data_IF_632767762184
#
_entry.id   IF_632767762184
#
_cell.length_a   1.000
_cell.length_b   1.000
_cell.length_c   1.000
_cell.angle_alpha   90.00
_cell.angle_beta   90.00
_cell.angle_gamma   90.00
#
_symmetry.space_group_name_H-M   'P 1'
#
loop_
_entity.id
_entity.type
_entity.pdbx_description
1 polymer ?
#
# COMPACT_ATOMS: atom_id res chain seq x y z
N UNK A 1 1.34 17.81 -15.02
CA UNK A 1 0.23 17.93 -15.99
C UNK A 1 0.18 16.67 -17.13
N UNK A 2 -0.89 16.21 -16.98
CA UNK A 2 -0.99 14.97 -18.33
C UNK A 2 -1.23 15.82 -19.77
N UNK A 3 -0.55 15.53 -20.81
CA UNK A 3 -1.00 15.92 -22.30
C UNK A 3 -2.08 15.57 -22.78
N UNK A 4 -2.75 16.09 -23.38
CA UNK A 4 -3.94 15.78 -24.49
C UNK A 4 -3.63 14.25 -25.04
N UNK A 5 -5.15 13.67 -25.40
CA UNK A 5 -4.92 12.81 -25.59
C UNK A 5 -5.35 12.61 -27.12
N UNK A 6 -5.40 13.69 -27.73
CA UNK A 6 -5.81 14.20 -29.15
C UNK A 6 -5.69 15.50 -29.30
N UNK A 7 -5.39 15.95 -30.63
CA UNK A 7 -5.83 17.15 -31.37
C UNK A 7 -4.06 18.18 -31.63
N UNK A 8 -3.93 19.30 -31.35
CA UNK A 8 -2.76 20.13 -31.71
C UNK A 8 -2.06 19.84 -30.26
N UNK A 9 -0.43 19.42 -30.35
CA UNK A 9 0.26 19.57 -29.41
C UNK A 9 1.51 20.52 -29.67
N UNK A 10 2.07 21.12 -28.99
CA UNK A 10 3.41 22.13 -29.46
C UNK A 10 4.26 21.77 -28.34
N UNK A 11 5.99 22.09 -29.09
CA UNK A 11 6.87 21.92 -27.92
C UNK A 11 6.86 22.27 -26.61
N UNK A 12 5.93 23.45 -27.02
CA UNK A 12 5.59 24.21 -25.44
C UNK A 12 5.12 23.35 -24.56
N UNK A 13 4.29 22.82 -25.15
CA UNK A 13 3.35 21.92 -24.18
C UNK A 13 3.96 20.72 -23.52
N UNK A 14 4.70 20.34 -24.35
CA UNK A 14 5.68 18.94 -23.64
C UNK A 14 7.07 19.43 -22.84
N UNK A 15 7.49 20.82 -22.91
CA UNK A 15 8.69 21.18 -22.51
C UNK A 15 7.83 22.16 -21.30
N UNK A 16 6.43 22.48 -21.33
CA UNK A 16 5.77 22.41 -19.81
C UNK A 16 5.28 21.30 -18.73
N UNK A 17 4.86 20.25 -19.83
CA UNK A 17 5.16 18.67 -19.36
C UNK A 17 6.31 18.39 -18.82
N UNK A 18 7.44 18.36 -18.86
CA UNK A 18 8.67 18.18 -18.28
C UNK A 18 8.90 19.44 -17.20
N UNK A 19 8.10 20.18 -16.78
CA UNK A 19 8.25 21.25 -15.92
C UNK A 19 9.71 22.20 -16.43
N UNK A 20 9.54 22.49 -17.47
CA UNK A 20 10.90 23.58 -18.11
C UNK A 20 9.82 24.54 -18.93
N UNK A 21 10.07 26.08 -18.29
CA UNK A 21 9.97 27.39 -18.87
C UNK A 21 9.61 27.40 -20.65
N UNK A 22 8.57 27.02 -21.20
CA UNK A 22 8.23 26.94 -22.46
C UNK A 22 8.78 27.51 -23.62
N UNK A 23 9.19 28.46 -23.70
CA UNK A 23 9.32 29.43 -24.76
C UNK A 23 10.95 29.60 -25.05
N UNK A 24 12.22 29.13 -24.36
CA UNK A 24 12.89 29.62 -23.82
C UNK A 24 14.46 28.27 -24.16
N UNK A 25 13.51 26.90 -23.85
CA UNK A 25 14.64 25.66 -24.09
C UNK A 25 14.11 25.92 -25.46
N UNK A 26 15.34 25.61 -26.20
CA UNK A 26 16.07 25.55 -27.37
C UNK A 26 15.96 23.48 -27.33
N UNK A 27 14.92 23.02 -27.56
CA UNK A 27 14.70 21.14 -27.83
C UNK A 27 14.32 20.95 -29.00
N UNK A 28 14.80 20.44 -29.55
CA UNK A 28 14.55 19.53 -30.68
C UNK A 28 13.42 18.22 -30.22
N UNK A 29 12.58 17.96 -31.16
CA UNK A 29 11.46 17.05 -31.31
C UNK A 29 12.14 15.96 -30.69
N UNK A 30 13.39 15.60 -31.65
CA UNK A 30 14.43 14.27 -31.07
C UNK A 30 14.82 14.17 -29.81
N UNK A 31 15.54 15.04 -29.63
CA UNK A 31 16.32 15.70 -27.58
C UNK A 31 14.89 14.94 -26.60
N UNK A 32 13.73 15.54 -26.87
CA UNK A 32 12.32 15.42 -26.33
C UNK A 32 12.14 14.29 -26.01
N UNK A 33 12.42 12.94 -27.37
CA UNK A 33 11.43 11.69 -27.56
C UNK A 33 12.08 10.96 -27.10
N UNK A 34 13.67 10.95 -27.08
CA UNK A 34 14.96 10.13 -26.86
C UNK A 34 15.25 10.27 -25.26
N UNK A 35 14.44 11.12 -24.51
CA UNK A 35 15.34 11.18 -23.14
C UNK A 35 16.44 12.17 -22.97
N UNK A 36 16.73 12.73 -23.77
CA UNK A 36 18.16 13.65 -23.74
C UNK A 36 17.43 14.96 -22.62
N UNK A 37 16.44 15.81 -22.92
CA UNK A 37 16.11 16.40 -22.01
C UNK A 37 15.97 16.42 -21.00
N UNK A 38 15.10 15.18 -21.05
CA UNK A 38 14.63 14.81 -19.64
C UNK A 38 14.00 13.19 -19.43
N UNK A 39 14.72 12.45 -18.12
CA UNK A 39 14.11 11.28 -18.85
C UNK A 39 12.60 11.07 -18.97
N UNK A 40 12.37 9.87 -20.10
CA UNK A 40 11.11 9.88 -19.91
C UNK A 40 10.67 8.80 -18.88
N UNK A 41 9.40 9.22 -18.26
CA UNK A 41 8.44 8.35 -17.76
C UNK A 41 8.07 6.83 -17.53
N UNK A 42 8.96 5.64 -17.57
CA UNK A 42 8.15 4.55 -17.97
C UNK A 42 6.89 4.05 -17.34
N UNK A 43 6.89 5.18 -16.03
CA UNK A 43 5.02 4.60 -15.59
C UNK A 43 4.06 4.83 -16.65
N UNK A 44 4.25 5.73 -17.70
CA UNK A 44 3.16 5.70 -19.07
C UNK A 44 3.43 4.13 -19.32
N UNK A 45 1.98 4.05 -20.07
CA UNK A 45 1.86 2.88 -20.73
C UNK A 45 2.50 3.15 -22.35
N UNK A 46 3.18 2.14 -22.83
CA UNK A 46 3.92 2.19 -24.32
C UNK A 46 3.84 2.70 -25.38
N UNK A 47 2.28 2.92 -25.59
CA UNK A 47 1.15 4.24 -25.60
C UNK A 47 1.32 5.00 -25.64
N UNK A 48 1.44 5.53 -24.60
CA UNK A 48 1.13 7.02 -24.14
C UNK A 48 2.48 7.70 -23.70
N UNK A 49 3.53 6.70 -24.40
CA UNK A 49 5.13 7.75 -24.67
C UNK A 49 5.56 7.38 -25.20
N UNK A 50 6.56 8.50 -25.84
CA UNK A 50 7.57 8.81 -26.74
C UNK A 50 8.43 7.47 -26.80
N UNK A 51 8.96 6.65 -28.09
CA UNK A 51 9.67 5.36 -28.02
C UNK A 51 11.19 5.78 -28.12
N UNK A 52 11.47 7.06 -28.42
CA UNK A 52 12.94 7.52 -28.64
C UNK A 52 13.65 6.77 -30.10
N UNK A 53 12.62 6.48 -30.98
CA UNK A 53 13.05 6.15 -32.24
C UNK A 53 12.17 6.91 -34.02
N UNK A 54 13.12 7.37 -34.07
CA UNK A 54 12.81 8.49 -36.04
C UNK A 54 12.01 7.19 -36.14
N UNK A 55 10.81 7.69 -37.14
CA UNK A 55 10.72 9.12 -37.27
C UNK A 55 9.82 9.96 -35.67
N UNK A 56 10.29 11.00 -35.05
CA UNK A 56 9.73 11.46 -33.64
C UNK A 56 8.90 12.38 -34.29
N UNK A 57 7.85 12.15 -33.56
CA UNK A 57 6.60 12.61 -33.63
C UNK A 57 5.57 13.48 -32.55
N UNK A 58 5.35 14.65 -32.50
CA UNK A 58 4.34 15.08 -31.47
C UNK A 58 3.18 13.99 -31.10
N UNK A 59 2.80 13.10 -32.14
CA UNK A 59 1.75 12.19 -31.44
C UNK A 59 2.47 11.33 -30.54
N UNK A 60 3.52 10.65 -30.78
CA UNK A 60 4.42 9.85 -29.58
C UNK A 60 3.59 10.69 -28.11
N UNK A 61 3.36 12.16 -27.68
CA UNK A 61 3.03 12.59 -26.61
C UNK A 61 1.90 12.96 -26.06
N UNK A 62 0.90 11.95 -26.73
CA UNK A 62 -0.33 12.13 -26.43
C UNK A 62 -0.40 11.03 -25.00
N UNK A 63 -1.36 11.79 -24.34
CA UNK A 63 -1.85 11.86 -22.59
C UNK A 63 -0.55 10.89 -21.94
N UNK A 64 0.66 11.68 -22.40
CA UNK A 64 1.82 11.38 -21.87
C UNK A 64 1.94 12.49 -20.70
N UNK A 65 2.03 11.51 -19.05
CA UNK A 65 2.22 12.59 -17.93
C UNK A 65 3.67 12.33 -17.30
N UNK A 66 4.63 13.15 -16.89
CA UNK A 66 5.99 13.29 -16.51
C UNK A 66 6.17 12.89 -15.06
N UNK A 67 5.02 13.20 -14.68
CA UNK A 67 4.99 13.33 -13.22
C UNK A 67 3.53 11.92 -12.55
N UNK A 68 3.46 11.05 -13.62
CA UNK A 68 2.65 10.10 -13.45
C UNK A 68 3.48 9.25 -12.43
N UNK A 69 2.62 8.39 -11.37
CA UNK A 69 3.08 7.76 -10.23
C UNK A 69 2.05 6.88 -10.54
N UNK A 70 2.71 5.42 -10.67
CA UNK A 70 1.96 3.97 -10.93
C UNK A 70 1.80 3.61 -9.34
N UNK A 71 0.36 3.44 -8.46
CA UNK A 71 0.46 2.69 -7.77
C UNK A 71 0.63 0.90 -7.00
N UNK A 72 1.35 0.67 -6.49
CA UNK A 72 1.63 -0.36 -6.54
C UNK A 72 2.32 -1.12 -4.81
N UNK A 73 2.12 -2.54 -4.73
CA UNK A 73 2.12 -2.97 -3.39
C UNK A 73 3.60 -3.95 -3.20
N UNK A 74 3.96 -3.59 -2.58
CA UNK A 74 4.88 -5.04 -1.96
C UNK A 74 4.71 -5.61 -0.81
N UNK A 75 4.20 -6.82 -0.18
CA UNK A 75 4.00 -7.30 0.87
C UNK A 75 4.49 -8.55 1.25
N UNK A 76 5.27 -8.66 2.16
CA UNK A 76 6.17 -9.99 2.67
C UNK A 76 6.13 -10.38 3.78
N UNK A 77 5.98 -11.79 4.53
CA UNK A 77 5.62 -11.86 5.85
C UNK A 77 4.73 -11.78 6.18
N UNK A 78 3.18 -11.48 5.34
CA UNK A 78 2.18 -11.90 5.48
C UNK A 78 0.76 -12.84 5.68
N UNK A 79 1.45 -13.97 5.68
CA UNK A 79 1.24 -15.18 5.68
C UNK A 79 1.76 -16.00 7.01
N UNK A 80 1.24 -16.83 7.68
CA UNK A 80 1.34 -17.61 9.17
C UNK A 80 1.43 -16.54 10.25
N UNK A 81 0.71 -15.27 10.53
CA UNK A 81 0.81 -14.39 11.56
C UNK A 81 -0.19 -14.85 12.58
N UNK A 82 0.90 -15.47 13.53
CA UNK A 82 0.01 -16.79 14.61
C UNK A 82 -0.01 -15.29 16.04
N UNK A 83 -1.05 -15.51 16.39
CA UNK A 83 -1.22 -15.53 18.40
C UNK A 83 -1.30 -16.96 18.55
N UNK A 84 -1.27 -16.64 20.44
CA UNK A 84 -1.55 -17.69 21.01
C UNK A 84 -2.10 -16.78 22.38
N UNK A 85 -3.07 -16.97 23.31
CA UNK A 85 -2.85 -16.47 24.66
C UNK A 85 -4.04 -17.14 25.44
N UNK A 86 -4.42 -16.86 27.05
CA UNK A 86 -5.16 -17.01 27.65
C UNK A 86 -6.37 -16.46 27.17
N UNK A 87 -7.76 -16.83 27.95
CA UNK A 87 -8.80 -15.73 28.01
C UNK A 87 -8.79 -14.92 28.79
N UNK A 88 -8.95 -13.35 29.04
CA UNK A 88 -9.18 -12.15 29.59
C UNK A 88 -7.40 -11.13 28.89
N UNK A 89 -7.07 -11.99 28.57
CA UNK A 89 -5.52 -11.49 28.13
C UNK A 89 -5.60 -10.46 26.22
N UNK A 90 -5.05 -9.75 26.22
CA UNK A 90 -4.17 -9.88 24.58
C UNK A 90 -2.95 -10.03 24.57
N UNK A 91 -2.76 -10.46 23.21
CA UNK A 91 -1.55 -11.19 22.63
C UNK A 91 -1.66 -11.03 21.32
N UNK A 92 -0.33 -10.71 21.13
CA UNK A 92 0.62 -9.76 20.01
C UNK A 92 1.30 -11.21 19.39
N UNK A 93 1.07 -11.22 17.71
CA UNK A 93 1.57 -12.07 16.70
C UNK A 93 3.01 -12.19 16.95
N UNK A 94 4.11 -13.19 17.32
CA UNK A 94 5.57 -13.12 16.86
C UNK A 94 6.16 -12.38 15.59
N UNK A 95 5.18 -12.10 14.77
CA UNK A 95 5.45 -11.74 13.23
C UNK A 95 4.83 -10.88 13.02
N UNK A 96 5.35 -9.74 11.87
CA UNK A 96 4.50 -9.10 11.41
C UNK A 96 4.50 -8.89 9.85
N UNK A 97 3.33 -8.48 9.17
CA UNK A 97 3.71 -8.28 7.74
C UNK A 97 4.15 -7.09 7.30
N UNK A 98 5.10 -6.82 6.47
CA UNK A 98 5.95 -5.75 5.95
C UNK A 98 5.01 -5.32 4.72
N UNK A 99 4.31 -4.23 4.70
CA UNK A 99 3.84 -3.52 2.99
C UNK A 99 4.47 -2.59 2.81
N UNK A 100 5.09 -2.35 1.46
CA UNK A 100 5.46 -1.48 0.56
C UNK A 100 4.87 -1.25 -0.35
N UNK A 101 4.05 0.72 -0.58
CA UNK A 101 3.42 1.08 -1.48
C UNK A 101 4.25 2.05 -1.65
N UNK A 102 4.03 2.20 -2.81
CA UNK A 102 4.88 3.10 -4.01
C UNK A 102 3.64 3.47 -4.64
N UNK A 103 3.89 5.50 -4.80
CA UNK A 103 2.65 5.72 -5.15
C UNK A 103 1.53 5.77 -5.40
N UNK A 104 1.02 5.56 -3.89
CA UNK A 104 0.02 6.23 -3.25
C UNK A 104 -0.63 7.65 -3.23
N UNK A 105 -2.20 7.98 -3.48
CA UNK A 105 -2.31 9.45 -2.96
C UNK A 105 -3.71 9.21 -2.07
N UNK A 106 -4.37 10.03 -1.85
CA UNK A 106 -5.43 9.46 -0.88
C UNK A 106 -5.27 8.55 0.18
N UNK A 107 -4.64 8.17 0.68
CA UNK A 107 -4.51 7.65 1.58
C UNK A 107 -4.41 6.09 1.28
N UNK A 108 -4.58 5.03 2.54
CA UNK A 108 -4.97 3.75 2.30
C UNK A 108 -5.73 2.79 3.08
N UNK A 109 -6.91 2.33 2.26
CA UNK A 109 -8.23 1.70 3.22
C UNK A 109 -7.63 0.40 3.51
N UNK A 110 -8.49 -0.21 4.55
CA UNK A 110 -8.26 -1.68 4.69
C UNK A 110 -9.73 -2.65 4.28
N UNK A 111 -9.57 -3.25 3.27
CA UNK A 111 -10.37 -3.75 2.56
C UNK A 111 -10.83 -5.68 2.99
N UNK A 112 -11.42 -5.92 2.38
CA UNK A 112 -11.90 -7.94 2.13
C UNK A 112 -11.45 -8.47 3.98
N UNK A 113 -12.06 -7.43 5.02
CA UNK A 113 -11.76 -7.97 6.52
C UNK A 113 -12.58 -9.11 6.39
N UNK A 114 -11.98 -10.23 6.92
CA UNK A 114 -12.68 -11.39 7.10
C UNK A 114 -12.42 -12.11 8.37
N UNK A 115 -13.08 -12.72 9.34
CA UNK A 115 -12.54 -13.36 10.80
C UNK A 115 -13.28 -14.67 10.32
N UNK A 116 -13.03 -15.85 10.47
CA UNK A 116 -13.40 -17.04 10.70
C UNK A 116 -13.27 -18.08 11.77
N UNK A 117 -13.76 -18.95 12.78
CA UNK A 117 -13.98 -19.61 13.78
C UNK A 117 -14.55 -19.17 14.79
N UNK A 118 -14.57 -19.47 16.25
CA UNK A 118 -14.96 -19.06 17.29
C UNK A 118 -15.11 -18.20 18.11
N UNK A 119 -15.50 -18.01 19.24
CA UNK A 119 -15.64 -16.62 20.14
C UNK A 119 -14.58 -15.54 19.92
N UNK A 120 -14.26 -15.05 19.17
CA UNK A 120 -12.97 -14.21 19.08
C UNK A 120 -13.55 -13.12 20.07
N UNK A 121 -12.32 -12.26 20.55
CA UNK A 121 -12.62 -11.02 21.07
C UNK A 121 -11.91 -10.42 19.90
N UNK A 122 -11.71 -9.05 20.06
CA UNK A 122 -11.51 -7.61 18.91
C UNK A 122 -9.81 -8.15 18.62
N UNK A 123 -9.65 -8.73 17.22
CA UNK A 123 -8.62 -8.30 16.18
C UNK A 123 -7.29 -7.20 16.92
N UNK A 124 -6.63 -6.94 17.13
CA UNK A 124 -5.69 -5.62 17.34
C UNK A 124 -4.60 -5.53 16.66
N UNK A 125 -3.89 -4.38 16.63
CA UNK A 125 -3.00 -4.09 15.68
C UNK A 125 -2.11 -3.39 16.44
N UNK A 126 -0.25 -3.77 16.26
CA UNK A 126 0.52 -2.85 16.41
C UNK A 126 1.07 -2.60 15.16
N UNK A 127 1.46 -1.26 14.85
CA UNK A 127 2.10 -0.89 13.38
C UNK A 127 2.82 0.23 13.56
N UNK A 128 3.02 0.24 12.26
CA UNK A 128 4.60 1.91 12.05
C UNK A 128 4.28 2.08 10.75
N UNK A 129 4.33 3.14 9.96
CA UNK A 129 4.27 3.51 8.63
C UNK A 129 5.69 4.10 8.56
N UNK A 130 6.78 4.08 9.64
CA UNK A 130 8.24 4.66 9.36
C UNK A 130 9.27 3.37 8.46
N UNK A 131 8.70 2.13 8.32
CA UNK A 131 9.24 1.33 8.35
C UNK A 131 10.10 0.99 9.47
N UNK A 132 10.21 1.49 10.84
CA UNK A 132 10.18 0.65 12.21
C UNK A 132 9.54 -1.03 12.43
N UNK A 133 10.15 -1.17 13.59
CA UNK A 133 9.34 -2.71 13.79
C UNK A 133 8.51 -2.40 15.32
N UNK A 134 7.02 -2.91 14.27
CA UNK A 134 6.01 -2.83 15.69
C UNK A 134 6.16 -3.58 16.66
N UNK A 135 5.74 -2.90 17.96
CA UNK A 135 5.84 -3.12 19.38
C UNK A 135 5.26 -4.64 19.14
N UNK A 136 5.67 -5.97 20.25
CA UNK A 136 5.44 -7.16 20.57
C UNK A 136 4.84 -6.85 21.67
N UNK A 137 4.30 -5.94 22.57
CA UNK A 137 3.62 -5.20 23.43
C UNK A 137 2.22 -5.27 23.57
N UNK A 138 1.04 -4.94 24.31
CA UNK A 138 0.16 -5.32 24.02
C UNK A 138 -0.48 -3.80 24.40
N UNK A 139 0.07 -2.76 25.14
CA UNK A 139 -0.18 -1.38 25.65
C UNK A 139 -0.43 -0.69 24.05
N UNK A 140 -1.30 -0.20 24.14
CA UNK A 140 -1.45 1.07 22.95
C UNK A 140 -1.66 0.62 21.77
N UNK A 141 -2.12 -1.12 21.69
CA UNK A 141 -2.51 -1.94 20.26
C UNK A 141 -3.96 -1.14 20.06
N UNK A 142 -4.30 -1.00 18.32
CA UNK A 142 -4.94 -0.66 17.62
C UNK A 142 -6.30 -1.25 17.43
N UNK A 143 -7.38 -1.32 17.34
CA UNK A 143 -8.40 -1.94 16.63
C UNK A 143 -8.35 -1.80 15.03
N UNK A 144 -9.14 -2.42 14.28
CA UNK A 144 -9.18 -2.12 12.79
C UNK A 144 -9.58 -0.64 12.43
N UNK A 145 -10.44 0.03 12.93
CA UNK A 145 -10.97 1.30 12.52
C UNK A 145 -10.07 2.13 13.01
N UNK A 146 -8.69 2.13 13.87
CA UNK A 146 -7.98 3.11 14.56
C UNK A 146 -6.73 2.74 13.41
N UNK A 147 -6.69 1.45 13.14
CA UNK A 147 -5.84 1.43 11.64
C UNK A 147 -5.83 1.76 10.67
N UNK A 148 -6.81 1.51 10.25
CA UNK A 148 -8.38 2.53 9.19
C UNK A 148 -7.72 3.66 9.35
N UNK A 149 -7.87 4.37 10.29
CA UNK A 149 -8.09 5.97 10.28
C UNK A 149 -6.68 6.48 10.48
N UNK A 150 -5.64 5.52 10.60
CA UNK A 150 -3.96 6.18 10.60
C UNK A 150 -3.49 6.09 9.61
N UNK A 151 -4.23 5.31 8.60
CA UNK A 151 -3.59 4.74 7.33
C UNK A 151 -4.26 5.78 6.27
N UNK A 152 -5.01 6.69 6.67
CA UNK A 152 -6.05 7.76 5.79
C UNK A 152 -4.96 8.56 5.18
N UNK A 153 -3.94 9.15 5.75
CA UNK A 153 -2.79 9.57 4.88
C UNK A 153 -1.32 9.21 4.84
N UNK A 154 -1.50 7.67 4.95
CA UNK A 154 -0.38 7.11 4.28
C UNK A 154 -0.57 7.07 2.72
N UNK A 155 -0.10 7.35 1.64
CA UNK A 155 0.79 7.40 0.61
C UNK A 155 1.60 6.89 0.00
N UNK A 156 2.71 6.21 0.41
CA UNK A 156 4.03 5.81 0.39
C UNK A 156 4.55 5.07 1.27
N UNK A 157 5.91 4.23 1.05
CA UNK A 157 6.72 3.80 2.24
C UNK A 157 6.76 2.53 2.36
N UNK A 158 7.46 2.45 3.87
CA UNK A 158 7.26 0.99 4.36
C UNK A 158 6.18 0.99 5.89
N UNK A 159 5.26 0.52 5.42
CA UNK A 159 4.07 0.14 6.43
C UNK A 159 4.21 -1.19 7.05
N UNK A 160 4.72 -1.85 8.48
CA UNK A 160 4.59 -2.76 9.29
C UNK A 160 3.40 -2.86 10.21
N UNK A 161 3.37 -4.12 9.80
CA UNK A 161 1.69 -4.08 10.85
C UNK A 161 1.98 -6.01 11.43
N UNK A 162 1.81 -5.95 12.72
CA UNK A 162 1.75 -6.73 13.92
C UNK A 162 0.22 -7.36 14.13
N UNK A 163 -0.28 -8.33 13.87
CA UNK A 163 -1.80 -8.76 14.38
C UNK A 163 -2.17 -8.85 15.93
N UNK A 164 -2.94 -8.95 16.14
CA UNK A 164 -3.03 -9.87 17.89
C UNK A 164 -4.45 -9.81 17.91
N UNK A 165 -4.76 -9.94 19.18
CA UNK A 165 -5.99 -10.91 19.69
C UNK A 165 -5.90 -10.23 20.89
N UNK A 166 -7.16 -9.17 21.57
CA UNK A 166 -7.57 -9.17 22.78
C UNK A 166 -9.00 -10.12 22.74
N UNK A 167 -8.56 -11.24 24.08
CA UNK A 167 -9.63 -12.35 24.58
C UNK A 167 -10.47 -11.37 25.20
N UNK A 168 -11.56 -12.61 25.03
CA UNK A 168 -12.73 -11.91 26.48
C UNK A 168 -12.85 -12.88 27.41
N UNK A 169 -13.31 -13.12 28.67
CA UNK A 169 -12.89 -14.19 29.66
C UNK A 169 -13.58 -15.08 28.94
N UNK A 170 -14.57 -14.96 28.85
CA UNK A 170 -15.24 -16.22 28.13
C UNK A 170 -14.75 -16.86 26.73
N UNK A 171 -14.07 -17.08 26.57
CA UNK A 171 -13.63 -17.67 25.43
C UNK A 171 -13.17 -18.74 25.89
N UNK A 172 -13.64 -19.77 24.87
CA UNK A 172 -13.65 -21.28 25.00
C UNK A 172 -12.05 -21.64 24.04
N UNK A 173 -11.78 -22.98 24.60
CA UNK A 173 -10.56 -23.14 23.44
C UNK A 173 -11.07 -23.21 22.22
N UNK A 174 -9.93 -22.96 21.17
CA UNK A 174 -10.61 -22.67 19.97
C UNK A 174 -9.42 -22.37 19.05
N UNK A 175 -9.44 -22.16 17.80
CA UNK A 175 -9.03 -21.36 16.74
C UNK A 175 -8.93 -20.89 15.60
N UNK A 176 -9.35 -20.02 15.27
CA UNK A 176 -9.78 -18.78 14.22
C UNK A 176 -8.62 -18.04 12.96
N UNK A 177 -8.77 -17.84 11.85
CA UNK A 177 -8.59 -16.91 11.38
C UNK A 177 -8.66 -15.40 10.91
N UNK A 178 -7.97 -14.76 10.06
CA UNK A 178 -8.53 -13.22 9.83
C UNK A 178 -7.46 -13.22 8.43
N UNK A 179 -8.16 -12.34 7.46
CA UNK A 179 -7.28 -11.70 6.24
C UNK A 179 -7.81 -10.51 6.03
N UNK A 180 -7.15 -10.17 5.49
CA UNK A 180 -7.25 -8.34 4.72
C UNK A 180 -7.23 -8.19 3.90
N UNK A 181 -6.98 -6.90 3.21
CA UNK A 181 -6.08 -6.63 2.26
C UNK A 181 -6.17 -5.24 2.73
N UNK A 182 -4.57 -4.28 1.85
CA UNK A 182 -4.70 -3.12 1.89
C UNK A 182 -4.46 -2.31 0.45
N UNK A 183 -5.81 -1.01 0.45
CA UNK A 183 -6.03 -0.80 -1.23
C UNK A 183 -5.40 0.90 -1.01
N UNK A 184 -5.23 1.25 -2.01
CA UNK A 184 -4.75 2.71 -2.67
C UNK A 184 -4.42 2.42 -4.01
N UNK A 185 -5.38 4.30 -4.54
CA UNK A 185 -5.67 4.45 -5.81
C UNK A 185 -6.82 3.05 -6.45
N UNK A 186 -7.43 2.47 -5.91
CA UNK A 186 -7.68 1.26 -6.27
C UNK A 186 -7.25 -0.09 -6.67
N UNK A 187 -5.59 -0.18 -6.11
CA UNK A 187 -4.85 -1.29 -6.31
C UNK A 187 -4.87 -1.92 -5.23
N UNK A 188 -5.28 -2.70 -5.05
CA UNK A 188 -5.20 -3.85 -3.53
C UNK A 188 -4.01 -4.68 -3.25
N UNK A 189 -3.17 -4.17 -2.05
CA UNK A 189 -2.16 -5.37 -1.73
C UNK A 189 -2.19 -7.19 -1.76
N UNK A 190 -1.80 -7.72 -1.45
CA UNK A 190 -1.85 -9.44 -1.77
C UNK A 190 -2.49 -9.49 -0.30
N UNK A 191 -3.07 -10.71 0.51
CA UNK A 191 -3.54 -10.59 1.35
C UNK A 191 -2.61 -10.60 2.60
N UNK A 192 -3.10 -10.41 3.83
CA UNK A 192 -2.66 -10.23 4.79
C UNK A 192 -3.46 -11.24 5.56
N UNK A 193 -2.58 -12.46 6.10
CA UNK A 193 -3.50 -13.62 6.53
C UNK A 193 -2.80 -13.95 7.93
N UNK A 194 -3.71 -14.30 9.04
CA UNK A 194 -2.92 -15.19 10.00
C UNK A 194 -4.31 -16.04 11.18
N UNK A 195 -3.43 -16.78 12.04
CA UNK A 195 -4.73 -17.48 12.47
C UNK A 195 -4.50 -17.33 14.24
N UNK A 196 -5.16 -17.78 14.88
CA UNK A 196 -5.16 -17.47 16.31
C UNK A 196 -5.73 -19.04 16.72
N UNK A 197 -4.96 -19.42 18.01
CA UNK A 197 -5.37 -20.30 19.10
C UNK A 197 -5.86 -19.61 20.44
N UNK A 198 -6.50 -20.50 21.10
CA UNK A 198 -6.82 -20.05 22.48
C UNK A 198 -6.79 -21.18 23.18
N UNK A 199 -6.36 -21.24 24.32
CA UNK A 199 -6.46 -21.89 25.87
C UNK A 199 -7.81 -21.31 26.37
N UNK A 200 -8.79 -21.93 27.15
CA UNK A 200 -8.99 -21.06 27.98
C UNK A 200 -7.99 -21.41 29.19
N UNK A 201 -7.92 -20.68 30.54
CA UNK A 201 -6.80 -20.33 31.36
C UNK A 201 -7.11 -21.56 32.09
N UNK A 202 -6.37 -22.50 32.16
CA UNK A 202 -7.32 -23.51 33.50
C UNK A 202 -7.12 -23.04 34.48
N UNK A 203 -8.78 -22.75 34.93
CA UNK A 203 -9.54 -22.68 35.95
C UNK A 203 -9.17 -23.93 37.04
N UNK A 204 -8.31 -23.36 38.07
CA UNK A 204 -8.20 -24.34 39.06
C UNK A 204 -9.46 -24.63 39.39
N UNK A 205 -10.05 -25.90 38.91
CA UNK A 205 -10.67 -26.65 39.74
C UNK A 205 -10.90 -26.61 40.95
N UNK A 206 -11.32 -26.66 41.31
CA UNK A 206 -11.28 -26.45 43.18
C UNK A 206 -11.38 -28.19 44.31
#
# INVERSE_FOLDING_TARGET
MTLTSSGQISISDINGEFGRSGTTANSSLEDLSDGTVATINTANASSDRPDGNAPHAMTEFYSYDHDLVTTSWSVSGNTGLNCSGEAGTTDMANSFATCVLTGGSGGVDVENFTTTGGPFGNLKFQFTTDGSTPSSGTSGASSITQLQNSLSSFNSGTLKIRPGWQHTPSNKDGTGAFSFTLRSNGVDSSAITGSITFESGGGFDP
#
